data_IF_950573033952
#
_entry.id   IF_950573033952
#
_cell.length_a   1.000
_cell.length_b   1.000
_cell.length_c   1.000
_cell.angle_alpha   90.00
_cell.angle_beta   90.00
_cell.angle_gamma   90.00
#
_symmetry.space_group_name_H-M   'P 1'
#
loop_
_entity.id
_entity.type
_entity.pdbx_description
1 polymer ?
#
# COMPACT_ATOMS: atom_id res chain seq x y z
N UNK A 1 -13.59 5.71 9.93
CA UNK A 1 -12.61 6.81 9.76
C UNK A 1 -11.15 6.33 9.12
N UNK A 2 -11.29 7.49 8.31
CA UNK A 2 -9.85 7.62 7.56
C UNK A 2 -9.18 9.19 7.51
N UNK A 3 -7.75 8.75 7.07
CA UNK A 3 -6.94 10.29 7.40
C UNK A 3 -5.94 9.78 6.00
N UNK A 4 -4.58 10.79 5.75
CA UNK A 4 -4.20 11.16 4.61
C UNK A 4 -2.95 11.78 5.23
N UNK A 5 -1.58 10.47 4.72
CA UNK A 5 -0.10 11.17 5.22
C UNK A 5 0.55 11.40 3.88
N UNK A 6 1.16 12.26 3.27
CA UNK A 6 2.04 12.97 2.61
C UNK A 6 3.56 12.06 3.04
N UNK A 7 4.24 11.53 1.87
CA UNK A 7 5.35 10.70 1.95
C UNK A 7 6.14 10.46 1.15
N UNK A 8 7.72 10.34 1.38
CA UNK A 8 8.75 10.74 0.59
C UNK A 8 8.79 9.63 -0.48
N UNK A 9 7.70 9.54 -1.65
CA UNK A 9 7.41 8.72 -2.52
C UNK A 9 6.91 7.97 -1.51
N UNK A 10 6.77 6.91 -2.90
CA UNK A 10 5.57 5.54 -2.37
C UNK A 10 6.85 3.78 -2.51
N UNK A 11 8.51 4.39 -3.51
CA UNK A 11 8.94 2.95 -3.10
C UNK A 11 9.68 3.77 -1.93
N UNK A 12 9.85 4.30 -1.40
CA UNK A 12 10.64 4.58 0.26
C UNK A 12 9.59 4.24 1.32
N UNK A 13 8.39 4.50 1.15
CA UNK A 13 7.31 4.18 1.86
C UNK A 13 7.03 2.14 1.79
N UNK A 14 7.30 1.73 0.77
CA UNK A 14 7.10 0.06 0.52
C UNK A 14 8.11 -0.38 1.23
N UNK A 15 9.50 0.02 1.36
CA UNK A 15 10.27 -0.39 1.84
C UNK A 15 10.41 -0.47 3.46
N UNK A 16 9.30 0.83 3.92
CA UNK A 16 9.77 1.04 5.26
C UNK A 16 8.07 0.58 6.03
N UNK A 17 7.22 0.46 5.02
CA UNK A 17 5.82 0.26 6.17
C UNK A 17 5.75 -1.29 6.93
N UNK A 18 6.41 -2.23 6.74
CA UNK A 18 6.30 -3.63 7.60
C UNK A 18 7.31 -3.36 8.74
N UNK A 19 8.46 -2.56 8.60
CA UNK A 19 9.26 -1.82 9.60
C UNK A 19 8.50 -1.36 10.64
N UNK A 20 7.76 -0.19 10.32
CA UNK A 20 7.11 0.78 10.96
C UNK A 20 5.58 0.32 11.96
N UNK A 21 5.27 -0.74 10.99
CA UNK A 21 3.95 -1.33 11.59
C UNK A 21 4.65 -2.72 12.41
N UNK A 22 5.75 -2.88 12.45
CA UNK A 22 6.14 -3.91 13.12
C UNK A 22 5.44 -5.25 12.70
N UNK A 23 5.73 -5.55 11.55
CA UNK A 23 4.93 -6.95 11.19
C UNK A 23 6.01 -7.79 11.01
N UNK A 24 5.67 -9.06 11.36
CA UNK A 24 6.28 -10.84 11.32
C UNK A 24 6.61 -11.33 10.01
N UNK A 25 4.93 -11.33 9.86
CA UNK A 25 4.56 -11.99 8.56
C UNK A 25 4.00 -11.22 7.11
N UNK A 26 5.11 -11.27 6.07
CA UNK A 26 4.55 -10.09 5.02
C UNK A 26 4.25 -11.07 3.78
N UNK A 27 3.16 -11.46 3.56
CA UNK A 27 2.56 -11.23 2.46
C UNK A 27 2.76 -9.83 1.41
N UNK A 28 3.35 -11.08 -0.21
CA UNK A 28 3.31 -9.81 -1.65
C UNK A 28 3.29 -10.95 -2.43
N UNK A 29 2.26 -10.26 -3.73
CA UNK A 29 2.33 -10.52 -4.77
C UNK A 29 3.59 -11.51 -5.06
N UNK A 30 3.60 -12.68 -6.06
CA UNK A 30 4.52 -14.02 -6.70
C UNK A 30 5.05 -13.41 -7.54
N UNK A 31 4.96 -12.50 -8.55
CA UNK A 31 5.03 -11.99 -9.36
C UNK A 31 4.98 -10.07 -9.18
N UNK A 32 6.10 -9.94 -8.92
CA UNK A 32 6.02 -8.64 -7.68
C UNK A 32 6.78 -7.62 -7.88
N UNK A 33 6.90 -6.30 -7.63
CA UNK A 33 7.61 -5.42 -7.55
C UNK A 33 8.91 -5.67 -6.81
N UNK A 34 10.32 -5.82 -6.57
CA UNK A 34 10.88 -6.42 -5.88
C UNK A 34 11.10 -5.79 -4.77
N UNK A 35 10.90 -4.31 -4.29
CA UNK A 35 10.81 -3.49 -2.95
C UNK A 35 9.96 -4.29 -1.77
N UNK A 36 8.66 -5.32 -2.39
CA UNK A 36 7.95 -5.89 -1.27
C UNK A 36 8.62 -6.35 -0.63
N UNK A 37 9.20 -7.19 -1.00
CA UNK A 37 10.47 -8.57 -0.52
C UNK A 37 11.75 -7.54 0.42
N UNK A 38 12.20 -6.64 -0.24
CA UNK A 38 12.88 -5.80 0.26
C UNK A 38 12.58 -5.29 2.00
N UNK A 39 11.35 -4.87 1.51
CA UNK A 39 10.45 -4.23 2.77
C UNK A 39 10.12 -5.28 3.95
N UNK A 40 10.04 -6.51 3.45
CA UNK A 40 9.78 -7.62 4.40
C UNK A 40 11.38 -7.88 5.42
N UNK A 41 12.43 -8.23 4.35
CA UNK A 41 13.24 -8.38 5.06
C UNK A 41 14.07 -7.20 5.57
N UNK A 42 13.80 -6.14 5.39
CA UNK A 42 13.89 -4.94 6.26
C UNK A 42 13.34 -5.07 7.78
N UNK A 43 12.03 -5.13 7.87
CA UNK A 43 11.86 -5.19 8.75
C UNK A 43 12.07 -6.66 9.80
N UNK A 44 12.66 -7.54 9.20
CA UNK A 44 13.19 -8.61 9.72
C UNK A 44 12.06 -9.61 10.02
N UNK A 45 10.87 -9.19 8.83
CA UNK A 45 10.02 -10.37 8.89
C UNK A 45 9.95 -11.42 8.07
N UNK A 46 9.09 -12.61 7.88
CA UNK A 46 9.14 -13.60 7.58
C UNK A 46 8.21 -12.96 6.25
N UNK A 47 8.99 -13.43 4.67
CA UNK A 47 8.15 -12.99 3.14
C UNK A 47 7.74 -14.43 2.73
N UNK A 48 6.42 -14.09 2.40
CA UNK A 48 5.61 -14.73 2.27
C UNK A 48 5.13 -14.13 0.65
N UNK A 49 5.62 -14.82 -0.28
CA UNK A 49 4.97 -14.86 -1.37
C UNK A 49 3.94 -15.81 -2.04
N UNK A 50 2.65 -15.42 -2.30
CA UNK A 50 1.32 -15.63 -2.72
C UNK A 50 1.03 -15.30 -4.04
N UNK A 51 -0.05 -16.45 -4.49
CA UNK A 51 -0.80 -16.05 -5.58
C UNK A 51 -1.60 -14.87 -5.45
N UNK A 52 -2.76 -14.62 -6.35
CA UNK A 52 -3.82 -13.79 -6.77
C UNK A 52 -4.82 -14.33 -5.97
N UNK A 53 -5.24 -15.45 -5.84
CA UNK A 53 -6.66 -16.31 -4.90
C UNK A 53 -6.29 -16.18 -3.58
N UNK A 54 -6.80 -14.88 -2.64
CA UNK A 54 -6.47 -14.72 -1.21
C UNK A 54 -7.18 -15.90 -0.64
N UNK A 55 -8.29 -16.36 -0.99
CA UNK A 55 -8.85 -17.92 -0.24
C UNK A 55 -7.95 -18.88 -0.01
N UNK A 56 -6.76 -18.66 -0.59
CA UNK A 56 -5.24 -19.42 -0.78
C UNK A 56 -4.30 -19.26 0.21
N UNK A 57 -3.99 -17.77 0.84
CA UNK A 57 -3.08 -16.70 1.42
C UNK A 57 -2.97 -17.89 2.88
N UNK A 58 -1.73 -17.86 3.32
CA UNK A 58 -1.65 -18.31 4.90
C UNK A 58 -2.28 -17.15 5.92
N UNK A 59 -2.01 -17.65 6.84
CA UNK A 59 -1.96 -16.62 7.80
C UNK A 59 -0.91 -15.47 8.26
N UNK A 60 -1.41 -14.23 8.11
CA UNK A 60 0.29 -13.49 8.09
C UNK A 60 -0.79 -12.05 9.02
N UNK A 61 0.26 -11.28 9.16
CA UNK A 61 -0.04 -10.16 9.87
C UNK A 61 0.22 -8.98 9.27
N UNK A 62 0.36 -9.10 7.76
CA UNK A 62 0.39 -7.96 6.72
C UNK A 62 0.43 -8.19 5.38
N UNK A 63 -0.60 -7.59 4.43
CA UNK A 63 -0.46 -8.36 2.95
C UNK A 63 -0.31 -6.96 2.26
N UNK A 64 0.81 -7.36 0.91
CA UNK A 64 0.76 -6.46 -0.29
C UNK A 64 0.07 -6.99 -1.24
N UNK A 65 -1.03 -5.85 -1.59
CA UNK A 65 -1.56 -6.02 -3.22
C UNK A 65 -1.14 -5.29 -4.31
N UNK A 66 -0.74 -5.16 -5.49
CA UNK A 66 -0.59 -4.08 -6.31
C UNK A 66 -1.53 -4.04 -7.77
N UNK A 67 -2.61 -2.78 -7.78
CA UNK A 67 -3.94 -2.86 -8.68
C UNK A 67 -3.33 -1.30 -9.20
N UNK A 68 -2.94 -1.05 -10.26
CA UNK A 68 -2.46 -2.03 -11.64
C UNK A 68 -1.12 -2.63 -10.95
N UNK A 69 -1.00 -3.96 -10.96
CA UNK A 69 0.05 -4.63 -10.35
C UNK A 69 1.06 -4.12 -11.81
N UNK A 70 2.39 -4.37 -10.99
CA UNK A 70 4.13 -4.11 -11.79
C UNK A 70 4.88 -5.68 -11.26
N UNK A 71 5.38 -6.15 -12.32
CA UNK A 71 5.26 -5.67 -13.91
C UNK A 71 3.85 -6.02 -14.41
N UNK A 72 2.99 -7.11 -14.53
CA UNK A 72 1.68 -7.73 -14.60
C UNK A 72 0.98 -6.75 -15.77
N UNK A 73 0.86 -5.11 -15.58
CA UNK A 73 -0.26 -4.62 -15.75
C UNK A 73 -2.00 -5.01 -15.38
N UNK A 74 -1.79 -6.11 -14.73
CA UNK A 74 -3.06 -6.28 -14.16
C UNK A 74 -3.79 -5.95 -13.13
N UNK A 75 -5.25 -5.53 -13.49
CA UNK A 75 -6.11 -5.02 -12.59
C UNK A 75 -6.78 -6.00 -11.64
N UNK A 76 -7.09 -5.63 -10.63
CA UNK A 76 -7.94 -6.90 -9.62
C UNK A 76 -9.43 -6.29 -10.00
N UNK A 77 -9.90 -7.45 -10.08
CA UNK A 77 -11.51 -7.67 -9.89
C UNK A 77 -12.10 -7.35 -8.45
N UNK A 78 -13.18 -6.17 -8.73
CA UNK A 78 -13.91 -6.08 -7.01
C UNK A 78 -13.65 -7.27 -6.29
N UNK A 79 -14.34 -8.94 -6.94
CA UNK A 79 -14.40 -10.10 -5.96
C UNK A 79 -12.98 -10.44 -5.44
N UNK A 80 -11.95 -10.02 -6.68
CA UNK A 80 -10.62 -10.37 -5.85
C UNK A 80 -10.26 -9.44 -4.69
N UNK A 81 -10.26 -7.75 -4.93
CA UNK A 81 -9.71 -7.04 -4.01
C UNK A 81 -10.94 -7.30 -2.46
N UNK A 82 -12.35 -7.88 -2.50
CA UNK A 82 -13.46 -8.13 -1.47
C UNK A 82 -13.06 -9.45 -1.27
N UNK A 83 -12.28 -10.31 -1.54
CA UNK A 83 -11.68 -11.69 -1.37
C UNK A 83 -10.49 -11.08 0.19
N UNK A 84 -9.89 -10.02 -0.88
CA UNK A 84 -8.38 -10.19 0.10
C UNK A 84 -8.73 -8.79 1.62
N UNK A 85 -9.77 -8.29 1.01
CA UNK A 85 -10.43 -7.47 2.31
C UNK A 85 -11.23 -8.46 3.42
N UNK A 86 -11.72 -9.44 2.85
CA UNK A 86 -12.17 -10.13 4.09
C UNK A 86 -11.16 -11.33 5.00
N UNK A 87 -10.42 -11.49 3.59
CA UNK A 87 -9.21 -12.65 4.62
C UNK A 87 -7.87 -11.22 5.61
N UNK A 88 -8.15 -10.67 5.35
CA UNK A 88 -7.35 -9.52 6.17
C UNK A 88 -8.16 -9.06 7.80
N UNK A 89 -9.50 -8.93 7.34
CA UNK A 89 -10.46 -9.12 8.66
C UNK A 89 -10.81 -10.53 9.13
N UNK A 90 -10.26 -11.52 9.02
CA UNK A 90 -10.14 -13.01 9.12
C UNK A 90 -8.91 -13.20 9.89
N UNK A 91 -7.88 -12.63 9.28
CA UNK A 91 -6.64 -12.78 10.36
C UNK A 91 -6.26 -11.57 11.13
N UNK A 92 -6.99 -10.37 11.59
CA UNK A 92 -6.65 -9.36 11.73
C UNK A 92 -5.35 -8.49 10.99
N UNK A 93 -5.28 -8.39 10.00
CA UNK A 93 -4.15 -8.19 9.18
C UNK A 93 -4.06 -6.58 8.19
N UNK A 94 -3.02 -6.07 8.34
CA UNK A 94 -3.07 -5.13 7.98
C UNK A 94 -3.10 -5.06 5.99
N UNK A 95 -3.68 -4.79 5.52
CA UNK A 95 -3.99 -4.86 4.07
C UNK A 95 -3.71 -3.61 3.10
N UNK A 96 -2.31 -3.81 2.39
CA UNK A 96 -2.29 -2.63 1.90
C UNK A 96 -2.12 -2.89 0.17
N UNK A 97 -2.71 -1.59 -0.44
CA UNK A 97 -2.79 -1.63 -1.79
C UNK A 97 -1.87 -0.44 -2.54
N UNK A 98 -1.01 -1.14 -2.91
CA UNK A 98 -0.35 -0.29 -3.84
C UNK A 98 -0.75 -0.08 -4.99
N UNK A 99 -1.30 1.28 -5.29
CA UNK A 99 -2.19 1.79 -6.50
C UNK A 99 -1.48 3.36 -7.23
N UNK A 100 -0.32 2.98 -7.18
CA UNK A 100 0.75 3.87 -7.92
C UNK A 100 0.25 4.01 -9.13
N UNK A 101 -0.65 2.69 -10.24
CA UNK A 101 -0.77 3.15 -11.63
C UNK A 101 -2.33 3.24 -11.54
N UNK A 102 -2.91 3.81 -10.83
CA UNK A 102 -4.30 3.43 -10.93
C UNK A 102 -5.00 4.34 -11.92
N UNK A 103 -4.31 5.28 -12.12
CA UNK A 103 -4.83 6.07 -13.29
C UNK A 103 -4.30 5.59 -14.80
N UNK A 104 -4.10 4.61 -14.59
CA UNK A 104 -3.47 3.85 -16.11
C UNK A 104 -4.38 2.57 -16.26
N UNK A 105 -5.46 2.76 -16.64
CA UNK A 105 -6.62 1.49 -16.92
C UNK A 105 -6.41 1.75 -18.70
N UNK A 106 -6.82 0.76 -19.35
CA UNK A 106 -7.20 0.20 -21.04
C UNK A 106 -8.22 0.11 -20.69
N UNK A 107 -8.54 -1.28 -20.77
CA UNK A 107 -10.09 -2.50 -21.06
C UNK A 107 -10.44 -2.27 -19.94
N UNK A 108 -9.37 -2.45 -18.71
CA UNK A 108 -10.19 -2.30 -17.51
C UNK A 108 -10.09 -1.36 -16.58
N UNK A 109 -10.75 -0.34 -16.06
CA UNK A 109 -10.38 0.60 -14.93
C UNK A 109 -10.12 0.33 -13.64
N UNK A 110 -9.27 0.77 -13.37
CA UNK A 110 -8.63 0.74 -12.12
C UNK A 110 -9.52 1.02 -11.25
N UNK A 111 -9.81 0.33 -9.55
CA UNK A 111 -11.02 1.27 -8.72
C UNK A 111 -10.13 1.04 -7.43
N UNK A 112 -10.31 2.00 -6.64
CA UNK A 112 -9.61 2.16 -5.41
C UNK A 112 -9.99 0.72 -4.64
N UNK A 113 -9.41 0.40 -3.45
CA UNK A 113 -9.30 -0.76 -2.26
C UNK A 113 -11.01 -0.11 -1.82
N UNK A 114 -10.56 1.22 -1.28
CA UNK A 114 -11.34 1.75 -0.25
C UNK A 114 -12.71 2.07 -0.53
N UNK A 115 -12.88 1.90 -1.79
CA UNK A 115 -14.22 1.99 -2.68
C UNK A 115 -14.69 0.87 -1.93
N UNK A 116 -14.33 -0.31 -1.68
CA UNK A 116 -14.91 -1.86 -1.12
C UNK A 116 -14.83 -2.08 -0.04
N UNK A 117 -13.90 -1.20 0.74
CA UNK A 117 -14.11 -1.36 2.37
C UNK A 117 -15.83 -1.22 3.25
N UNK A 118 -16.75 -0.54 2.44
CA UNK A 118 -17.80 -0.31 2.73
C UNK A 118 -18.25 0.64 4.07
N UNK A 119 -16.81 1.73 4.15
CA UNK A 119 -16.56 2.38 5.17
C UNK A 119 -15.76 1.91 6.75
N UNK A 120 -15.60 0.77 6.23
CA UNK A 120 -14.37 -0.29 7.35
C UNK A 120 -13.68 0.24 7.16
N UNK A 121 -12.50 0.96 7.65
CA UNK A 121 -11.43 0.89 6.98
C UNK A 121 -10.44 0.28 7.94
N UNK A 122 -10.78 -0.04 8.93
CA UNK A 122 -9.63 -0.82 10.10
C UNK A 122 -8.89 -1.39 9.84
N UNK A 123 -7.13 -1.36 9.59
CA UNK A 123 -6.18 -1.95 8.56
C UNK A 123 -6.53 -2.14 7.43
N UNK A 124 -6.65 -0.87 6.54
CA UNK A 124 -6.74 -1.19 4.92
C UNK A 124 -5.64 0.22 4.84
N UNK A 125 -5.57 0.08 3.86
CA UNK A 125 -4.07 1.16 3.46
C UNK A 125 -4.04 1.19 2.20
N UNK A 126 -3.61 2.33 1.21
CA UNK A 126 -3.38 2.63 -0.07
C UNK A 126 -2.64 3.51 -0.37
N UNK A 127 -1.79 3.35 -1.15
CA UNK A 127 -0.70 3.71 -1.99
C UNK A 127 -0.50 4.23 -2.72
N UNK A 128 -0.84 6.16 -3.18
CA UNK A 128 -1.15 6.74 -3.69
C UNK A 128 0.29 7.64 -4.70
N UNK A 129 0.79 8.08 -5.59
CA UNK A 129 1.77 8.45 -6.27
C UNK A 129 1.83 9.48 -7.27
N UNK A 130 2.54 10.60 -7.49
CA UNK A 130 2.23 11.44 -8.34
C UNK A 130 3.31 10.87 -9.35
N UNK A 131 4.24 9.90 -8.87
CA UNK A 131 5.37 10.00 -9.69
C UNK A 131 4.79 9.36 -11.17
N UNK A 132 3.88 8.55 -11.44
CA UNK A 132 3.62 7.96 -12.74
C UNK A 132 2.63 8.77 -13.26
N UNK A 133 1.70 8.77 -12.31
CA UNK A 133 0.26 10.15 -12.88
C UNK A 133 0.77 11.33 -13.47
N UNK A 134 1.75 12.07 -12.68
CA UNK A 134 1.72 13.26 -12.98
C UNK A 134 3.48 13.29 -13.70
N UNK A 135 3.97 12.26 -14.07
CA UNK A 135 5.51 12.08 -14.21
C UNK A 135 6.83 12.78 -13.16
N UNK A 136 6.27 13.05 -12.27
CA UNK A 136 7.03 13.42 -11.26
C UNK A 136 7.59 12.98 -9.81
N UNK A 137 8.37 11.37 -10.86
CA UNK A 137 8.84 10.42 -9.72
C UNK A 137 10.31 11.56 -9.10
N UNK A 138 10.72 12.43 -9.15
CA UNK A 138 12.14 13.06 -8.72
C UNK A 138 11.53 14.34 -7.59
N UNK A 139 10.69 14.13 -7.67
CA UNK A 139 9.68 15.02 -6.75
C UNK A 139 9.23 14.01 -5.66
N UNK A 140 9.17 13.02 -5.26
CA UNK A 140 9.42 12.04 -4.05
C UNK A 140 7.85 12.40 -3.24
N UNK A 141 7.01 12.96 -3.92
CA UNK A 141 5.24 12.51 -3.66
C UNK A 141 4.63 11.64 -3.63
N UNK A 142 4.20 10.92 -2.76
CA UNK A 142 3.16 10.54 -2.61
C UNK A 142 2.12 10.84 -1.47
N UNK A 143 0.98 9.74 -1.15
CA UNK A 143 0.13 9.61 -0.36
C UNK A 143 0.27 8.20 0.27
N UNK A 144 -0.08 7.92 1.94
CA UNK A 144 -0.71 6.49 2.36
C UNK A 144 -1.92 7.08 3.12
N UNK A 145 -3.28 6.40 2.75
CA UNK A 145 -4.15 7.01 2.51
C UNK A 145 -5.06 5.53 2.98
N UNK A 146 -5.96 6.26 4.27
CA UNK A 146 -6.79 4.55 5.19
C UNK A 146 -7.26 4.77 6.40
N UNK A 147 -6.33 3.58 7.38
CA UNK A 147 -6.77 3.48 8.61
C UNK A 147 -6.12 4.60 9.22
N UNK A 148 -6.98 5.93 10.07
CA UNK A 148 -6.70 6.74 10.53
C UNK A 148 -5.74 6.16 11.97
N UNK A 149 -5.79 5.09 12.64
CA UNK A 149 -5.05 4.95 13.77
C UNK A 149 -3.63 4.35 13.32
N UNK A 150 -3.50 3.18 11.93
CA UNK A 150 -2.42 3.27 11.53
C UNK A 150 -1.38 4.69 11.34
N UNK A 151 -2.32 5.28 10.31
CA UNK A 151 -1.97 6.24 10.05
C UNK A 151 -1.20 7.11 10.78
N UNK A 152 -1.88 7.49 11.69
CA UNK A 152 -1.06 8.34 13.31
C UNK A 152 0.11 7.67 13.83
N UNK A 153 0.27 6.29 13.84
CA UNK A 153 1.32 5.69 14.48
C UNK A 153 2.31 5.50 13.40
N UNK A 154 2.42 5.33 12.12
CA UNK A 154 3.55 5.63 10.85
C UNK A 154 3.59 7.52 10.99
N UNK A 155 3.27 8.41 11.18
CA UNK A 155 3.28 9.52 11.26
C UNK A 155 3.87 9.84 12.02
N UNK A 156 3.79 9.46 13.49
CA UNK A 156 4.90 9.49 14.59
C UNK A 156 6.05 9.29 14.51
N UNK A 157 6.85 8.16 13.67
CA UNK A 157 7.94 7.43 14.16
C UNK A 157 8.36 8.63 12.59
N UNK A 158 8.04 7.90 11.62
CA UNK A 158 8.42 9.39 10.59
C UNK A 158 8.59 10.99 10.83
N UNK A 159 7.89 11.40 11.79
CA UNK A 159 8.10 12.88 11.92
C UNK A 159 9.65 12.80 12.83
N UNK A 160 9.74 12.25 13.54
CA UNK A 160 11.23 11.94 14.36
C UNK A 160 12.32 11.21 13.59
N UNK A 161 11.72 10.31 12.59
CA UNK A 161 13.10 10.09 11.70
C UNK A 161 13.53 10.93 10.33
N UNK A 162 12.82 12.30 10.35
CA UNK A 162 12.93 12.85 9.56
C UNK A 162 12.46 12.19 8.19
N UNK A 163 11.55 11.40 8.44
CA UNK A 163 10.94 10.88 7.05
C UNK A 163 9.75 12.46 6.49
N UNK A 164 9.53 13.28 6.10
CA UNK A 164 8.65 14.17 6.26
C UNK A 164 9.21 15.04 4.39
N UNK A 165 7.94 15.02 3.86
CA UNK A 165 7.97 15.45 2.49
C UNK A 165 8.19 17.25 2.77
N UNK A 166 9.09 17.40 2.22
CA UNK A 166 9.24 19.14 1.55
C UNK A 166 8.07 19.59 1.50
N UNK A 167 7.47 20.87 2.18
CA UNK A 167 6.35 21.89 2.13
C UNK A 167 6.15 22.56 0.83
N UNK A 168 7.10 22.81 -0.17
CA UNK A 168 6.93 23.19 -1.62
C UNK A 168 6.12 21.43 -2.66
N UNK A 169 6.21 20.76 -2.05
CA UNK A 169 6.34 19.52 -2.36
C UNK A 169 4.66 18.95 -2.21
N UNK A 170 4.56 19.42 -0.88
CA UNK A 170 3.19 19.01 -0.17
C UNK A 170 1.81 20.08 -0.86
N UNK A 171 2.29 21.33 -1.58
CA UNK A 171 1.70 22.03 -2.26
C UNK A 171 1.41 21.50 -3.29
N UNK A 172 2.51 21.30 -4.00
CA UNK A 172 2.17 20.55 -5.61
C UNK A 172 1.06 19.57 -5.28
N UNK A 173 1.20 18.65 -4.56
CA UNK A 173 0.18 17.35 -4.21
C UNK A 173 -1.41 17.91 -4.23
N UNK A 174 -1.55 19.13 -3.30
CA UNK A 174 -2.82 19.51 -3.40
C UNK A 174 -3.18 20.16 -4.91
N UNK A 175 -2.39 20.82 -5.83
CA UNK A 175 -2.82 21.47 -6.66
C UNK A 175 -3.18 20.62 -8.18
#
# INVERSE_FOLDING_TARGET
DFDVLPVIGSKELVAWLPTLLQSKNVIYPEVAYPTYLVGALLAQANPIAVGIDAATWPAADFAWINSPGNPTGRVHSELELRAALKWSRQNSATLVCDECYIDFGDTAQPTSLLKYTDGENSNVLVVHSLSKRSSMAGYRGAFLIGDSKLIAQVREVRKHAGMMVPLPIQNAMVA
#
